data_IF_181001424408
#
_entry.id   IF_181001424408
#
_cell.length_a   1.000
_cell.length_b   1.000
_cell.length_c   1.000
_cell.angle_alpha   90.00
_cell.angle_beta   90.00
_cell.angle_gamma   90.00
#
_symmetry.space_group_name_H-M   'P 1'
#
loop_
_entity.id
_entity.type
_entity.pdbx_description
1 polymer ?
#
# COMPACT_ATOMS: atom_id res chain seq x y z
N UNK A 1 -59.41 25.95 -5.43
CA UNK A 1 -59.24 24.84 -6.08
C UNK A 1 -58.92 25.08 -7.45
N UNK A 2 -59.02 26.38 -7.75
CA UNK A 2 -58.38 27.48 -9.25
C UNK A 2 -57.66 28.18 -9.39
N UNK A 3 -56.40 28.10 -8.56
CA UNK A 3 -55.48 29.11 -8.88
C UNK A 3 -53.93 28.60 -8.79
N UNK A 4 -53.59 27.19 -9.17
CA UNK A 4 -52.57 26.45 -10.03
C UNK A 4 -52.64 26.05 -10.85
N UNK A 5 -53.87 26.34 -11.89
CA UNK A 5 -53.67 25.74 -13.42
C UNK A 5 -52.95 27.32 -14.14
N UNK A 6 -52.22 27.64 -13.59
CA UNK A 6 -51.10 28.72 -14.14
C UNK A 6 -50.01 28.77 -14.35
N UNK A 7 -49.19 27.60 -14.29
CA UNK A 7 -47.59 27.43 -14.66
C UNK A 7 -47.35 26.56 -15.76
N UNK A 8 -47.98 26.30 -16.81
CA UNK A 8 -48.56 25.93 -17.88
C UNK A 8 -48.01 26.96 -19.04
N UNK A 9 -46.69 27.08 -19.35
CA UNK A 9 -46.43 27.91 -20.76
C UNK A 9 -44.67 28.71 -20.00
N UNK A 10 -43.92 28.59 -19.65
CA UNK A 10 -42.80 28.89 -19.43
C UNK A 10 -41.60 27.87 -20.32
N UNK A 11 -41.05 28.59 -21.49
CA UNK A 11 -40.39 27.71 -22.49
C UNK A 11 -39.30 27.62 -21.38
N UNK A 12 -39.10 26.00 -21.06
CA UNK A 12 -37.99 25.51 -19.97
C UNK A 12 -36.58 25.34 -21.53
N UNK A 13 -36.14 26.98 -20.72
CA UNK A 13 -34.94 27.41 -21.01
C UNK A 13 -33.66 26.26 -20.74
N UNK A 14 -33.57 25.49 -22.07
CA UNK A 14 -32.17 24.52 -22.01
C UNK A 14 -31.20 24.94 -21.20
N UNK A 15 -31.30 24.57 -19.69
CA UNK A 15 -30.12 24.19 -18.38
C UNK A 15 -30.01 23.31 -19.23
N UNK A 16 -28.49 23.14 -19.87
CA UNK A 16 -28.17 22.33 -19.68
C UNK A 16 -27.39 21.77 -17.97
N UNK A 17 -27.89 21.16 -17.91
CA UNK A 17 -27.92 20.63 -16.81
C UNK A 17 -26.90 19.23 -16.73
N UNK A 18 -25.40 20.14 -16.88
CA UNK A 18 -24.58 19.14 -16.85
C UNK A 18 -25.32 17.62 -16.16
N UNK A 19 -25.57 16.81 -16.51
CA UNK A 19 -26.28 15.05 -15.80
C UNK A 19 -24.53 14.97 -15.31
N UNK A 20 -24.50 14.68 -14.12
CA UNK A 20 -22.94 14.15 -13.43
C UNK A 20 -23.08 13.14 -14.01
N UNK A 21 -21.99 13.14 -14.65
CA UNK A 21 -21.75 11.81 -15.58
C UNK A 21 -20.70 11.47 -15.26
N UNK A 22 -20.68 10.16 -15.01
CA UNK A 22 -19.84 9.20 -14.24
C UNK A 22 -18.17 9.27 -15.12
N UNK A 23 -17.23 9.07 -14.23
CA UNK A 23 -15.95 9.09 -14.93
C UNK A 23 -15.95 8.29 -16.07
N UNK A 24 -15.32 8.62 -17.35
CA UNK A 24 -15.38 7.87 -18.56
C UNK A 24 -14.11 7.18 -19.07
N UNK A 25 -13.07 7.67 -18.29
CA UNK A 25 -11.77 6.43 -18.94
C UNK A 25 -11.42 5.52 -17.84
N UNK A 26 -12.56 4.48 -17.19
CA UNK A 26 -12.48 3.83 -16.29
C UNK A 26 -11.27 3.11 -16.26
N UNK A 27 -10.78 2.52 -17.36
CA UNK A 27 -9.30 1.77 -17.51
C UNK A 27 -8.30 2.49 -16.82
N UNK A 28 -7.57 3.73 -17.48
CA UNK A 28 -6.68 4.51 -16.70
C UNK A 28 -6.50 4.29 -15.01
N UNK A 29 -8.07 4.62 -14.39
CA UNK A 29 -7.92 4.10 -13.38
C UNK A 29 -7.66 3.06 -12.80
N UNK A 30 -8.04 1.95 -13.41
CA UNK A 30 -7.90 0.60 -12.81
C UNK A 30 -6.62 0.25 -13.43
N UNK A 31 -5.86 0.72 -14.58
CA UNK A 31 -4.51 0.33 -14.62
C UNK A 31 -3.63 0.65 -13.43
N UNK A 32 -3.90 2.78 -13.12
CA UNK A 32 -3.18 2.98 -12.01
C UNK A 32 -2.68 2.35 -10.39
N UNK A 33 -4.52 1.93 -10.26
CA UNK A 33 -4.74 1.14 -9.48
C UNK A 33 -3.70 -0.07 -9.36
N UNK A 34 -3.77 -0.89 -10.55
CA UNK A 34 -3.25 -1.94 -10.60
C UNK A 34 -1.41 -2.07 -10.53
N UNK A 35 -0.73 -1.15 -10.88
CA UNK A 35 0.39 -0.67 -10.89
C UNK A 35 0.47 -0.44 -9.22
N UNK A 36 0.12 0.71 -8.82
CA UNK A 36 -0.10 0.99 -7.09
C UNK A 36 -0.11 0.02 -6.21
N UNK A 37 -1.08 -0.80 -6.75
CA UNK A 37 -1.29 -2.24 -5.61
C UNK A 37 -0.27 -3.40 -6.13
N UNK A 38 0.18 -3.68 -7.19
CA UNK A 38 1.11 -4.75 -7.49
C UNK A 38 3.08 -4.07 -7.00
N UNK A 39 3.28 -2.64 -7.05
CA UNK A 39 4.09 -2.31 -6.23
C UNK A 39 4.76 -2.64 -4.96
N UNK A 40 3.38 -2.09 -4.40
CA UNK A 40 3.27 -1.90 -3.29
C UNK A 40 3.05 -3.56 -2.48
N UNK A 41 2.54 -4.45 -3.18
CA UNK A 41 2.66 -6.08 -2.39
C UNK A 41 3.99 -6.77 -3.22
N UNK A 42 4.95 -6.25 -3.90
CA UNK A 42 6.00 -6.30 -4.03
C UNK A 42 6.91 -6.13 -3.09
N UNK A 43 7.02 -5.00 -2.19
CA UNK A 43 7.72 -3.97 -1.57
C UNK A 43 7.86 -5.09 0.02
N UNK A 44 5.91 -5.18 0.10
CA UNK A 44 5.77 -6.48 1.54
C UNK A 44 6.12 -7.24 1.09
N UNK A 45 6.17 -7.96 0.01
CA UNK A 45 7.09 -9.88 0.25
C UNK A 45 8.57 -9.34 0.42
N UNK A 46 8.83 -8.41 -0.60
CA UNK A 46 10.56 -8.03 -0.64
C UNK A 46 11.15 -7.86 0.77
N UNK A 47 10.54 -7.02 1.70
CA UNK A 47 10.89 -6.65 3.19
C UNK A 47 11.26 -8.06 3.99
N UNK A 48 10.16 -8.82 3.52
CA UNK A 48 10.12 -10.36 4.37
C UNK A 48 11.12 -11.31 3.74
N UNK A 49 11.36 -11.33 2.18
CA UNK A 49 12.45 -11.83 1.88
C UNK A 49 13.92 -11.48 2.35
N UNK A 50 13.79 -10.14 2.45
CA UNK A 50 15.22 -9.50 2.85
C UNK A 50 15.98 -9.94 4.23
N UNK A 51 14.46 -9.72 5.20
CA UNK A 51 14.58 -10.26 6.64
C UNK A 51 14.67 -11.73 6.91
N UNK A 52 14.16 -12.46 6.16
CA UNK A 52 15.02 -13.88 5.91
C UNK A 52 15.99 -14.14 5.91
N UNK A 53 16.50 -13.46 4.84
CA UNK A 53 18.10 -13.54 4.04
C UNK A 53 18.82 -13.01 5.62
N UNK A 54 18.75 -11.69 6.15
CA UNK A 54 19.28 -11.33 6.78
C UNK A 54 19.85 -12.16 8.36
N UNK A 55 18.93 -12.99 8.46
CA UNK A 55 18.44 -14.18 9.60
C UNK A 55 18.82 -15.06 9.30
N UNK A 56 19.73 -15.55 7.76
CA UNK A 56 20.10 -16.65 8.01
C UNK A 56 18.86 -17.59 7.96
N UNK A 57 17.84 -17.61 7.39
CA UNK A 57 16.76 -18.47 7.16
C UNK A 57 15.53 -18.31 8.47
N UNK A 58 16.24 -17.74 9.36
CA UNK A 58 15.57 -17.53 10.76
C UNK A 58 13.86 -17.44 10.38
N UNK A 59 13.25 -18.29 10.46
CA UNK A 59 11.69 -17.44 10.49
C UNK A 59 10.63 -16.77 11.88
N UNK A 60 11.82 -16.62 13.06
CA UNK A 60 11.05 -16.22 13.89
C UNK A 60 11.19 -14.99 13.56
N UNK A 61 12.10 -13.91 13.16
CA UNK A 61 12.14 -12.65 13.24
C UNK A 61 10.95 -11.85 11.90
N UNK A 62 10.81 -13.25 10.95
CA UNK A 62 9.71 -13.17 9.50
C UNK A 62 8.47 -12.99 10.51
N UNK A 63 8.24 -14.09 11.31
CA UNK A 63 7.04 -14.35 11.90
C UNK A 63 6.54 -13.27 13.06
N UNK A 64 7.95 -12.93 13.71
CA UNK A 64 7.55 -11.38 14.65
C UNK A 64 7.22 -9.91 13.84
N UNK A 65 7.60 -9.73 12.82
CA UNK A 65 7.21 -9.44 11.54
C UNK A 65 5.91 -9.26 11.03
N UNK A 66 5.41 -10.34 10.79
CA UNK A 66 4.46 -10.79 10.23
C UNK A 66 3.31 -10.02 11.41
N UNK A 67 3.64 -10.65 12.67
CA UNK A 67 2.91 -10.79 13.88
C UNK A 67 2.54 -9.02 14.17
N UNK A 68 4.04 -8.47 14.21
CA UNK A 68 3.88 -6.95 14.56
C UNK A 68 2.72 -6.25 13.95
N UNK A 69 3.12 -6.68 12.16
CA UNK A 69 1.87 -5.62 11.30
C UNK A 69 0.94 -5.96 11.49
N UNK A 70 0.14 -7.17 11.75
CA UNK A 70 -1.27 -7.66 11.98
C UNK A 70 -1.81 -6.80 13.46
N UNK A 71 -1.12 -6.73 14.66
CA UNK A 71 -1.07 -6.10 15.83
C UNK A 71 -1.37 -4.82 15.37
N UNK A 72 -0.47 -3.87 14.81
CA UNK A 72 -0.55 -2.65 14.33
C UNK A 72 -1.57 -2.56 13.96
N UNK A 73 -2.23 -2.93 12.85
CA UNK A 73 -3.04 -2.72 11.73
C UNK A 73 -4.21 -2.78 12.85
N UNK A 74 -4.31 -3.41 13.40
CA UNK A 74 -5.86 -4.28 14.40
C UNK A 74 -6.01 -3.25 15.41
N UNK A 75 -4.96 -2.46 16.31
CA UNK A 75 -5.02 -1.55 17.07
C UNK A 75 -5.14 0.05 16.71
N UNK A 76 -4.53 -0.06 15.69
CA UNK A 76 -4.32 1.48 15.10
C UNK A 76 -5.34 1.82 13.99
N UNK A 77 -6.02 0.56 13.54
CA UNK A 77 -7.44 0.91 12.53
C UNK A 77 -8.17 2.04 13.13
N UNK A 78 -8.89 2.09 13.84
CA UNK A 78 -10.04 2.39 14.05
C UNK A 78 -9.63 4.61 14.25
N UNK A 79 -8.41 4.42 15.00
CA UNK A 79 -7.46 5.62 14.67
C UNK A 79 -6.76 6.31 13.69
N UNK A 80 -6.60 5.47 12.02
CA UNK A 80 -6.39 5.55 10.83
C UNK A 80 -7.70 6.18 10.38
N UNK A 81 -9.06 5.27 10.69
CA UNK A 81 -10.56 5.56 10.42
C UNK A 81 -10.70 7.53 10.69
N UNK A 82 -10.72 7.32 12.04
CA UNK A 82 -11.03 8.73 12.87
C UNK A 82 -9.79 10.16 11.84
N UNK A 83 -8.44 9.72 11.58
CA UNK A 83 -7.57 10.62 10.79
C UNK A 83 -8.19 10.57 9.74
N UNK A 84 -8.08 9.53 8.70
CA UNK A 84 -9.21 10.02 7.24
C UNK A 84 -10.24 10.77 7.43
N UNK A 85 -11.13 10.56 8.45
CA UNK A 85 -12.79 11.39 8.49
C UNK A 85 -12.24 13.32 8.31
N UNK A 86 -11.17 13.37 9.54
CA UNK A 86 -11.02 14.69 9.89
C UNK A 86 -10.05 15.32 8.53
N UNK A 87 -9.55 14.77 7.73
CA UNK A 87 -8.57 15.52 6.77
C UNK A 87 -9.31 15.37 5.76
N UNK A 88 -8.59 16.38 4.84
CA UNK A 88 -8.99 16.13 3.45
C UNK A 88 -8.28 15.58 2.60
N UNK A 89 -9.15 14.17 2.05
CA UNK A 89 -8.84 12.64 1.43
C UNK A 89 -7.61 13.07 0.41
N UNK A 90 -7.43 14.49 -0.24
CA UNK A 90 -6.29 14.06 -1.28
C UNK A 90 -4.66 14.35 0.16
N UNK A 91 -4.93 14.76 0.93
CA UNK A 91 -3.46 15.48 1.98
C UNK A 91 -3.75 13.86 2.65
N UNK A 92 -4.51 12.89 2.83
CA UNK A 92 -4.12 11.78 3.88
C UNK A 92 -3.53 11.29 3.31
N UNK A 93 -4.37 11.15 1.79
CA UNK A 93 -3.62 10.06 0.69
C UNK A 93 -2.33 10.24 0.40
N UNK A 94 -1.85 11.87 0.24
CA UNK A 94 -0.52 11.64 0.25
C UNK A 94 0.27 11.74 1.48
N UNK A 95 -0.11 12.09 2.61
CA UNK A 95 0.78 11.57 3.62
C UNK A 95 1.01 10.07 4.01
N UNK A 96 0.15 9.57 3.91
CA UNK A 96 -0.02 8.20 3.75
C UNK A 96 1.19 7.56 2.87
N UNK A 97 1.10 7.97 1.69
CA UNK A 97 2.18 7.13 0.34
C UNK A 97 3.67 7.83 0.99
N UNK A 98 3.75 9.00 0.97
CA UNK A 98 5.03 9.77 1.89
C UNK A 98 5.13 8.80 3.15
N UNK A 99 4.56 8.45 4.10
CA UNK A 99 5.06 7.45 5.41
C UNK A 99 5.31 6.54 4.29
N UNK A 100 4.81 5.77 3.94
CA UNK A 100 4.91 4.26 3.16
C UNK A 100 6.55 4.43 2.46
N UNK A 101 6.17 5.34 1.48
CA UNK A 101 7.63 5.15 1.26
C UNK A 101 8.91 5.46 1.60
N UNK A 102 8.85 6.55 2.80
CA UNK A 102 9.85 6.83 3.32
C UNK A 102 10.04 5.85 3.82
N UNK A 103 9.25 4.52 5.03
CA UNK A 103 9.05 3.49 6.05
C UNK A 103 10.24 2.28 4.99
N UNK A 104 9.63 2.28 3.81
CA UNK A 104 10.16 1.34 2.84
C UNK A 104 11.32 1.37 2.48
N UNK A 105 11.49 2.82 1.97
CA UNK A 105 13.03 3.35 1.33
C UNK A 105 14.29 2.72 2.68
N UNK A 106 13.53 3.67 3.94
CA UNK A 106 14.97 3.26 5.41
C UNK A 106 14.94 1.74 5.54
N UNK A 107 13.71 0.55 5.18
CA UNK A 107 14.23 -0.50 5.43
C UNK A 107 15.35 -1.22 4.49
N UNK A 108 14.18 -0.45 3.47
CA UNK A 108 15.71 -1.35 2.44
C UNK A 108 17.07 -0.68 2.01
N UNK A 109 17.28 0.29 2.85
CA UNK A 109 18.64 1.34 2.93
C UNK A 109 19.06 0.41 4.39
N UNK A 110 18.54 -0.62 5.47
CA UNK A 110 19.07 -0.51 6.34
C UNK A 110 19.30 -2.18 6.07
N UNK A 111 18.53 -2.86 5.26
CA UNK A 111 18.71 -4.66 4.60
C UNK A 111 20.09 -4.17 3.47
N UNK A 112 20.11 -3.18 2.73
CA UNK A 112 21.43 -2.54 1.80
C UNK A 112 22.75 -2.46 2.83
N UNK A 113 22.50 -2.15 3.58
CA UNK A 113 23.80 -1.24 4.93
C UNK A 113 24.29 -2.47 5.48
N UNK A 114 23.22 -3.55 5.84
CA UNK A 114 23.75 -4.86 6.13
C UNK A 114 24.43 -6.00 5.08
N UNK A 115 23.91 -6.48 4.18
CA UNK A 115 24.51 -6.43 3.05
C UNK A 115 25.45 -6.20 3.21
N UNK A 116 25.96 -5.47 2.72
CA UNK A 116 28.12 -4.36 2.36
C UNK A 116 29.11 -5.13 3.56
N UNK A 117 28.04 -5.03 4.76
CA UNK A 117 29.18 -5.53 5.82
C UNK A 117 28.73 -6.56 6.05
N UNK A 118 28.06 -8.04 5.43
CA UNK A 118 28.10 -9.79 5.11
C UNK A 118 29.37 -9.91 4.82
N UNK A 119 30.15 -11.17 5.53
CA UNK A 119 31.10 -11.78 4.74
C UNK A 119 30.71 -13.20 4.88
N UNK A 120 31.38 -14.12 3.58
CA UNK A 120 31.08 -15.24 3.50
C UNK A 120 30.53 -16.62 3.95
N UNK A 121 30.83 -16.08 5.60
CA UNK A 121 30.81 -17.02 6.59
C UNK A 121 29.47 -16.88 7.43
N UNK A 122 28.96 -17.39 7.01
CA UNK A 122 27.08 -17.21 8.08
C UNK A 122 27.81 -17.16 9.67
N UNK A 123 28.56 -18.05 10.21
CA UNK A 123 28.55 -18.22 11.43
C UNK A 123 29.37 -16.46 11.92
N UNK A 124 30.47 -16.07 11.60
CA UNK A 124 30.94 -14.53 11.45
C UNK A 124 30.29 -13.60 11.38
N UNK A 125 29.23 -13.83 10.44
CA UNK A 125 28.02 -12.68 10.01
C UNK A 125 27.21 -12.81 11.64
N UNK A 126 26.68 -13.89 11.74
CA UNK A 126 25.93 -13.80 13.43
C UNK A 126 26.91 -13.50 14.66
N UNK A 127 27.46 -13.91 14.61
CA UNK A 127 28.89 -13.40 15.74
C UNK A 127 28.93 -11.82 15.95
N UNK A 128 29.17 -11.41 14.12
CA UNK A 128 29.67 -9.75 14.50
C UNK A 128 27.80 -8.53 14.47
N UNK A 129 26.91 -9.24 14.30
CA UNK A 129 25.58 -8.86 14.60
C UNK A 129 25.10 -8.92 15.78
N UNK A 130 25.76 -9.92 16.57
CA UNK A 130 25.71 -9.95 17.71
C UNK A 130 26.53 -9.26 18.90
N UNK A 131 27.59 -9.20 18.68
CA UNK A 131 28.68 -8.23 19.06
C UNK A 131 28.61 -6.90 19.05
N UNK A 132 28.15 -6.56 17.53
CA UNK A 132 27.59 -5.22 17.17
C UNK A 132 26.67 -5.05 17.67
N UNK A 133 26.42 -3.35 19.15
CA UNK A 133 24.79 -3.27 19.35
C UNK A 133 24.47 -2.32 18.27
N UNK A 134 24.65 -1.87 16.98
CA UNK A 134 24.36 -0.89 16.46
C UNK A 134 23.69 -1.77 15.31
N UNK A 135 24.44 -2.81 15.19
CA UNK A 135 23.41 -3.52 13.76
C UNK A 135 22.55 -4.48 14.16
N UNK A 136 22.47 -4.74 15.54
CA UNK A 136 21.39 -5.62 16.42
C UNK A 136 19.80 -4.59 16.46
N UNK A 137 20.36 -3.30 16.86
CA UNK A 137 19.58 -2.50 16.87
C UNK A 137 18.58 -2.05 15.57
N UNK A 138 19.46 -2.09 14.64
CA UNK A 138 19.32 -2.15 13.17
C UNK A 138 18.05 -3.08 12.37
N UNK A 139 18.49 -4.28 13.15
CA UNK A 139 17.69 -5.58 12.60
C UNK A 139 16.17 -5.56 13.56
N UNK A 140 16.42 -5.05 14.78
CA UNK A 140 15.06 -4.93 15.36
C UNK A 140 14.34 -3.98 15.19
N UNK A 141 14.82 -2.89 14.13
CA UNK A 141 13.86 -1.82 14.04
C UNK A 141 13.20 -1.89 12.87
N UNK A 142 13.56 -3.07 11.90
CA UNK A 142 12.92 -4.15 10.59
C UNK A 142 11.11 -4.23 10.82
N UNK A 143 10.96 -4.86 11.64
CA UNK A 143 9.40 -5.40 12.35
C UNK A 143 8.76 -3.81 12.01
N UNK A 144 9.09 -2.78 12.96
CA UNK A 144 8.78 -1.60 13.20
C UNK A 144 8.44 -1.34 11.79
N UNK A 145 9.52 -0.87 11.55
CA UNK A 145 9.22 0.03 10.02
C UNK A 145 8.36 -1.19 8.62
N UNK A 146 8.16 -2.18 8.94
CA UNK A 146 7.06 -2.96 7.84
C UNK A 146 6.11 -2.80 8.72
N UNK A 147 5.72 -2.78 10.10
CA UNK A 147 4.41 -2.30 10.97
C UNK A 147 3.45 -1.14 10.60
N UNK A 148 4.78 0.30 10.38
CA UNK A 148 4.70 0.98 10.08
C UNK A 148 3.94 1.21 8.10
N UNK A 149 4.47 1.00 7.33
CA UNK A 149 4.47 0.66 5.96
C UNK A 149 3.01 -0.37 5.57
N UNK A 150 3.01 -1.05 6.27
CA UNK A 150 1.46 -1.93 6.53
C UNK A 150 0.40 -0.73 6.90
N UNK A 151 0.30 -0.23 8.28
CA UNK A 151 -0.75 0.51 8.22
C UNK A 151 -1.07 1.34 7.56
N UNK A 152 0.34 2.35 6.74
CA UNK A 152 -0.02 3.55 5.61
C UNK A 152 -0.50 2.88 4.18
N UNK A 153 -0.44 1.77 4.08
CA UNK A 153 -0.97 0.95 2.98
C UNK A 153 -2.31 0.63 3.25
N UNK A 154 -2.79 0.16 4.45
CA UNK A 154 -4.19 0.18 5.03
C UNK A 154 -5.23 1.53 4.44
N UNK A 155 -4.31 2.31 4.92
CA UNK A 155 -5.24 3.91 4.91
C UNK A 155 -5.11 4.25 3.57
N UNK A 156 -4.12 4.15 2.69
CA UNK A 156 -4.24 4.67 1.18
C UNK A 156 -5.45 3.96 0.69
N UNK A 157 -5.45 2.46 0.72
CA UNK A 157 -6.51 1.75 -0.06
C UNK A 157 -7.81 2.00 0.60
N UNK A 158 -8.03 2.46 1.91
CA UNK A 158 -9.35 2.44 2.48
C UNK A 158 -9.72 4.32 2.33
N UNK A 159 -8.93 5.33 1.83
CA UNK A 159 -9.02 6.03 1.75
C UNK A 159 -9.58 6.56 -0.39
N UNK A 160 -8.97 5.20 -0.92
CA UNK A 160 -9.26 5.32 -2.18
C UNK A 160 -10.60 4.46 -3.14
N UNK A 161 -10.60 3.21 -1.68
CA UNK A 161 -12.56 2.34 -1.91
C UNK A 161 -13.48 3.81 -1.71
N UNK A 162 -13.22 3.90 -0.20
CA UNK A 162 -14.37 4.89 0.37
C UNK A 162 -14.86 6.13 0.29
N UNK A 163 -13.90 7.00 -0.23
CA UNK A 163 -14.06 8.34 -0.83
C UNK A 163 -14.08 8.83 -2.14
N UNK A 164 -12.37 7.91 -3.41
CA UNK A 164 -12.34 8.24 -4.33
C UNK A 164 -13.64 7.85 -5.46
N UNK A 165 -13.96 6.52 -5.40
CA UNK A 165 -14.44 5.75 -5.93
C UNK A 165 -16.43 6.44 -5.61
N UNK A 166 -16.60 6.53 -4.98
CA UNK A 166 -17.70 7.20 -4.20
C UNK A 166 -18.06 8.98 -4.93
N UNK A 167 -16.81 9.14 -4.77
CA UNK A 167 -16.85 11.04 -5.79
C UNK A 167 -17.32 10.75 -7.36
N UNK A 168 -16.06 9.62 -7.78
CA UNK A 168 -15.96 9.40 -9.33
C UNK A 168 -17.38 8.75 -9.68
N UNK A 169 -17.88 8.11 -8.61
CA UNK A 169 -19.53 7.28 -9.00
C UNK A 169 -20.69 8.35 -9.49
N UNK A 170 -20.42 9.76 -8.91
CA UNK A 170 -21.35 10.68 -9.03
C UNK A 170 -22.97 10.01 -8.64
N UNK A 171 -23.28 9.58 -7.67
CA UNK A 171 -24.28 8.92 -7.09
C UNK A 171 -24.74 7.71 -8.01
N UNK A 172 -24.23 6.77 -9.02
CA UNK A 172 -24.30 5.72 -9.44
C UNK A 172 -24.05 4.87 -9.05
N UNK A 173 -25.32 4.41 -8.41
CA UNK A 173 -24.41 2.81 -7.68
C UNK A 173 -24.33 1.38 -7.89
N UNK A 174 -24.89 1.31 -9.56
CA UNK A 174 -24.34 0.11 -10.03
C UNK A 174 -22.56 0.52 -10.91
N UNK A 175 -22.62 1.93 -11.15
CA UNK A 175 -21.27 2.46 -11.37
C UNK A 175 -20.54 1.66 -9.95
N UNK A 176 -20.38 2.22 -9.01
CA UNK A 176 -19.87 1.90 -7.88
C UNK A 176 -19.26 0.77 -7.37
N UNK A 177 -20.70 0.11 -7.44
CA UNK A 177 -20.61 -1.38 -6.75
C UNK A 177 -19.56 -2.42 -7.75
N UNK A 178 -19.93 -1.99 -9.42
CA UNK A 178 -19.12 -2.31 -10.43
C UNK A 178 -17.46 -2.33 -10.04
N UNK A 179 -17.25 -1.22 -9.88
CA UNK A 179 -15.86 -0.78 -10.05
C UNK A 179 -14.93 -0.92 -8.53
N UNK A 180 -15.32 -1.08 -7.47
CA UNK A 180 -15.57 -1.82 -5.90
C UNK A 180 -14.98 -3.19 -6.46
N UNK A 181 -15.71 -3.58 -6.96
CA UNK A 181 -15.80 -5.16 -7.43
C UNK A 181 -14.38 -5.61 -8.02
N UNK A 182 -14.32 -4.79 -9.30
CA UNK A 182 -12.80 -5.14 -10.00
C UNK A 182 -12.20 -4.45 -9.32
N UNK A 183 -11.72 -3.47 -8.67
CA UNK A 183 -10.24 -3.21 -7.68
C UNK A 183 -10.19 -3.97 -7.00
N UNK A 184 -11.53 -4.81 -6.58
CA UNK A 184 -11.07 -5.60 -5.39
C UNK A 184 -10.44 -6.88 -5.70
N UNK A 185 -10.86 -7.36 -7.00
CA UNK A 185 -10.44 -8.56 -7.86
C UNK A 185 -8.76 -8.09 -8.26
N UNK A 186 -8.68 -6.90 -8.60
CA UNK A 186 -6.97 -6.67 -9.13
C UNK A 186 -5.84 -6.82 -7.88
N UNK A 187 -6.53 -6.00 -6.54
CA UNK A 187 -6.14 -6.46 -5.47
C UNK A 187 -5.51 -7.83 -4.87
N UNK A 188 -6.47 -9.13 -5.50
CA UNK A 188 -6.40 -10.30 -5.28
C UNK A 188 -5.71 -10.72 -6.00
N UNK A 189 -5.87 -10.21 -7.48
CA UNK A 189 -5.17 -10.38 -9.11
C UNK A 189 -3.09 -10.28 -7.75
N UNK A 190 -3.39 -9.16 -7.70
CA UNK A 190 -1.52 -8.47 -7.23
C UNK A 190 -1.02 -9.16 -5.52
N UNK A 191 -2.21 -9.43 -4.90
CA UNK A 191 -1.82 -10.19 -4.03
C UNK A 191 -0.62 -11.40 -4.08
N UNK A 192 -0.97 -12.02 -5.23
CA UNK A 192 -0.40 -13.77 -6.00
C UNK A 192 0.61 -13.10 -7.15
N UNK A 193 0.49 -12.50 -7.76
CA UNK A 193 1.25 -12.53 -8.84
C UNK A 193 2.42 -11.57 -8.09
N UNK A 194 2.55 -10.88 -7.14
CA UNK A 194 3.57 -9.78 -6.86
C UNK A 194 4.56 -10.63 -5.98
N UNK A 195 4.38 -10.94 -5.34
CA UNK A 195 4.73 -12.45 -4.33
C UNK A 195 5.60 -13.06 -5.37
N UNK A 196 4.83 -13.77 -6.22
CA UNK A 196 5.41 -14.82 -7.03
C UNK A 196 6.25 -14.23 -8.08
N UNK A 197 6.20 -13.08 -8.54
CA UNK A 197 7.24 -12.26 -9.06
C UNK A 197 8.86 -11.92 -8.47
N UNK A 198 8.19 -11.33 -7.07
CA UNK A 198 9.26 -11.18 -6.24
C UNK A 198 9.99 -12.31 -5.70
N UNK A 199 9.53 -13.71 -5.43
CA UNK A 199 10.51 -14.77 -5.45
C UNK A 199 11.17 -14.79 -6.62
N UNK A 200 10.65 -14.99 -7.74
CA UNK A 200 11.46 -15.17 -8.92
C UNK A 200 12.48 -14.44 -9.42
N UNK A 201 12.47 -12.82 -8.66
CA UNK A 201 13.80 -12.21 -8.59
C UNK A 201 14.85 -12.44 -7.56
N UNK A 202 14.10 -12.93 -6.17
CA UNK A 202 15.34 -13.25 -5.48
C UNK A 202 16.07 -14.77 -5.90
N UNK A 203 15.15 -15.32 -6.67
CA UNK A 203 15.51 -16.29 -7.83
C UNK A 203 17.27 -16.76 -8.33
N UNK A 204 17.12 -15.39 -9.41
CA UNK A 204 17.60 -15.48 -10.14
C UNK A 204 18.77 -14.13 -10.37
N UNK A 205 18.45 -13.35 -9.45
CA UNK A 205 19.16 -12.20 -9.45
C UNK A 205 19.63 -11.74 -8.08
N UNK A 206 20.66 -11.00 -8.02
CA UNK A 206 21.77 -11.04 -6.79
C UNK A 206 21.08 -10.13 -5.72
N UNK A 207 21.56 -10.32 -4.55
CA UNK A 207 20.63 -9.70 -3.43
C UNK A 207 20.59 -8.36 -3.49
N UNK A 208 22.04 -8.00 -4.13
CA UNK A 208 22.16 -6.21 -4.32
C UNK A 208 21.16 -5.53 -5.28
N UNK A 209 21.49 -6.28 -6.44
CA UNK A 209 20.27 -6.10 -7.38
C UNK A 209 18.95 -5.94 -7.23
N UNK A 210 18.55 -6.71 -6.76
CA UNK A 210 16.93 -7.01 -6.03
C UNK A 210 16.65 -5.85 -4.77
N UNK A 211 17.80 -5.61 -4.03
CA UNK A 211 17.51 -4.26 -2.42
C UNK A 211 17.38 -2.93 -3.83
N UNK A 212 18.30 -2.84 -4.78
CA UNK A 212 18.48 -1.81 -5.33
C UNK A 212 17.07 -1.86 -6.44
N UNK A 213 16.47 -2.45 -7.13
CA UNK A 213 15.50 -2.32 -8.00
C UNK A 213 14.24 -2.59 -7.28
N UNK A 214 14.23 -2.88 -5.95
CA UNK A 214 12.98 -2.74 -5.08
C UNK A 214 12.94 -1.24 -4.21
N UNK A 215 14.67 -0.20 -4.32
CA UNK A 215 14.26 0.46 -3.10
C UNK A 215 13.65 1.93 -4.58
N UNK A 216 13.80 1.65 -6.46
CA UNK A 216 13.96 2.17 -7.18
C UNK A 216 11.92 2.11 -7.62
#
# INVERSE_FOLDING_TARGET
LELRAKVEGAPLLGTNVHQPQPFENRNQLYLMHFFFAFVSRMWDMGIVLLVAQLTNNSLFLVAVTGLCCALSIFLFMGTIGSFLDKTNRIVAVRIALLVKLTAVSIAYGVCAYLNTTSTSDPIADAEALYNDPFKRRLVYSLPILAAIAGMSFCAITQSIEKDWIVVLSDKDSRWLSTTNSFMTQIDLGCSSLAPALTGLMFAYQSHEVVSLVLLG
#
